data_IF_667250475564
#
_entry.id   IF_667250475564
#
_cell.length_a   1.000
_cell.length_b   1.000
_cell.length_c   1.000
_cell.angle_alpha   90.00
_cell.angle_beta   90.00
_cell.angle_gamma   90.00
#
_symmetry.space_group_name_H-M   'P 1'
#
loop_
_entity.id
_entity.type
_entity.pdbx_description
1 polymer ?
#
# COMPACT_ATOMS: atom_id res chain seq x y z
N UNK A 1 -13.12 17.80 -17.53
CA UNK A 1 -12.34 16.80 -17.18
C UNK A 1 -12.96 16.62 -15.68
N UNK A 2 -13.50 15.14 -15.47
CA UNK A 2 -13.72 14.79 -13.34
C UNK A 2 -12.35 14.87 -12.58
N UNK A 3 -12.40 15.56 -12.11
CA UNK A 3 -10.92 16.07 -10.95
C UNK A 3 -11.20 14.80 -10.19
N UNK A 4 -10.28 13.51 -10.75
CA UNK A 4 -10.10 12.41 -9.77
C UNK A 4 -8.94 12.29 -8.94
N UNK A 5 -8.81 11.97 -7.81
CA UNK A 5 -7.44 11.59 -7.00
C UNK A 5 -7.27 10.35 -7.50
N UNK A 6 -6.16 10.08 -8.34
CA UNK A 6 -5.46 8.74 -8.75
C UNK A 6 -4.20 8.69 -7.79
N UNK A 7 -3.71 7.26 -7.56
CA UNK A 7 -2.71 6.81 -7.11
C UNK A 7 -2.20 5.41 -7.84
N UNK A 8 -0.91 5.42 -8.03
CA UNK A 8 -1.08 4.13 -8.45
C UNK A 8 0.23 3.61 -7.85
N UNK A 9 0.97 2.28 -7.16
CA UNK A 9 1.97 2.02 -6.75
C UNK A 9 2.35 0.73 -6.94
N UNK A 10 3.52 -0.08 -6.10
CA UNK A 10 3.84 -1.49 -6.07
C UNK A 10 3.50 -1.92 -4.56
N UNK A 11 2.95 -3.34 -4.89
CA UNK A 11 2.96 -3.74 -3.37
C UNK A 11 3.60 -5.16 -3.51
N UNK A 12 4.19 -5.32 -1.92
CA UNK A 12 5.23 -6.76 -1.72
C UNK A 12 4.34 -6.90 -0.85
N UNK A 13 3.82 -7.97 -0.87
CA UNK A 13 2.80 -8.91 -0.15
C UNK A 13 3.30 -10.33 0.59
N UNK A 14 2.90 -10.14 1.69
CA UNK A 14 3.17 -11.82 2.37
C UNK A 14 4.66 -11.98 2.24
N UNK A 15 5.45 -11.10 2.51
CA UNK A 15 6.69 -10.74 2.83
C UNK A 15 7.52 -11.78 4.09
N UNK A 16 6.50 -11.32 5.39
CA UNK A 16 6.73 -12.13 6.73
C UNK A 16 5.37 -12.79 6.33
N UNK A 17 4.86 -14.16 6.76
CA UNK A 17 3.62 -15.03 6.72
C UNK A 17 3.85 -15.86 8.67
N UNK A 18 3.01 -14.98 9.72
CA UNK A 18 3.34 -15.66 10.51
C UNK A 18 1.84 -16.83 11.42
N UNK A 19 2.23 -17.83 11.84
CA UNK A 19 1.03 -18.87 12.41
C UNK A 19 0.51 -18.50 13.40
N UNK A 20 -0.98 -18.09 13.69
CA UNK A 20 -1.29 -17.58 14.88
C UNK A 20 -2.58 -18.52 15.17
N UNK A 21 -1.76 -19.17 15.95
CA UNK A 21 -2.73 -20.55 16.62
C UNK A 21 -3.47 -21.80 15.70
N UNK A 22 -2.51 -22.45 14.78
CA UNK A 22 -2.97 -22.81 13.82
C UNK A 22 -4.58 -23.02 13.33
N UNK A 23 -4.71 -21.87 12.86
CA UNK A 23 -5.90 -21.63 12.49
C UNK A 23 -5.84 -20.61 11.41
N UNK A 24 -4.97 -19.39 11.28
CA UNK A 24 -4.84 -17.85 10.68
C UNK A 24 -3.19 -17.85 10.60
N UNK A 25 -2.97 -16.73 9.76
CA UNK A 25 -1.64 -16.30 9.27
C UNK A 25 -1.91 -14.87 8.73
N UNK A 26 -0.79 -14.38 10.04
CA UNK A 26 -0.70 -12.96 10.09
C UNK A 26 0.19 -12.33 8.83
N UNK A 27 -0.07 -11.64 7.71
CA UNK A 27 0.84 -11.25 6.91
C UNK A 27 1.20 -10.18 6.98
N UNK A 28 2.29 -10.13 6.57
CA UNK A 28 2.93 -8.76 6.28
C UNK A 28 3.25 -7.96 4.97
N UNK A 29 3.22 -6.96 4.92
CA UNK A 29 3.67 -6.16 3.30
C UNK A 29 4.40 -4.99 3.04
N UNK A 30 4.98 -4.72 2.66
CA UNK A 30 4.83 -3.17 2.39
C UNK A 30 4.82 -2.52 0.95
N UNK A 31 4.67 -1.37 0.81
CA UNK A 31 4.59 -0.55 -0.84
C UNK A 31 4.77 0.71 -0.75
N UNK A 32 4.83 1.26 -1.68
CA UNK A 32 5.53 2.80 -2.45
C UNK A 32 3.98 2.94 -3.13
N UNK A 33 3.43 3.62 -2.72
CA UNK A 33 2.11 4.74 -3.70
C UNK A 33 2.39 5.78 -4.53
N UNK A 34 2.31 6.27 -5.31
CA UNK A 34 2.30 7.44 -6.04
C UNK A 34 1.50 7.94 -6.58
N UNK A 35 0.84 9.38 -6.21
CA UNK A 35 -0.40 10.20 -6.54
C UNK A 35 0.05 10.91 -7.80
N UNK A 36 -1.07 10.90 -8.99
CA UNK A 36 -0.85 11.69 -10.25
C UNK A 36 -1.84 12.02 -9.97
N UNK A 37 -1.95 12.85 -11.10
CA UNK A 37 -3.57 13.70 -11.76
C UNK A 37 -3.58 15.20 -10.78
N UNK A 38 -5.14 15.54 -11.22
CA UNK A 38 -5.34 16.81 -10.59
C UNK A 38 -5.14 17.52 -9.23
N UNK A 39 -5.27 16.47 -8.09
CA UNK A 39 -4.66 16.40 -6.93
C UNK A 39 -3.11 16.07 -6.38
N UNK A 40 -1.97 16.26 -7.68
CA UNK A 40 -0.91 16.05 -6.89
C UNK A 40 -0.30 17.54 -6.21
N UNK A 41 0.32 17.24 -5.18
CA UNK A 41 1.12 18.68 -5.03
C UNK A 41 2.10 18.91 -5.83
N UNK A 42 2.85 20.29 -5.37
CA UNK A 42 3.92 20.90 -6.46
C UNK A 42 5.40 19.51 -6.45
N UNK A 43 5.63 19.39 -5.48
CA UNK A 43 6.56 18.54 -4.97
C UNK A 43 6.16 17.38 -5.15
N UNK A 44 7.04 16.26 -5.96
CA UNK A 44 6.98 14.94 -6.14
C UNK A 44 7.13 14.14 -5.20
N UNK A 45 8.21 14.83 -4.05
CA UNK A 45 8.40 13.58 -3.23
C UNK A 45 7.23 13.47 -1.97
N UNK A 46 6.35 14.80 -2.03
CA UNK A 46 5.07 14.68 -1.15
C UNK A 46 3.82 13.97 -1.85
N UNK A 47 4.03 13.63 -3.25
CA UNK A 47 3.10 12.44 -3.62
C UNK A 47 3.51 10.91 -3.26
N UNK A 48 4.56 10.96 -2.99
CA UNK A 48 5.25 9.52 -2.73
C UNK A 48 4.56 8.85 -1.62
N UNK A 49 3.71 8.11 -1.14
CA UNK A 49 3.67 7.50 0.87
C UNK A 49 4.09 5.97 0.22
N UNK A 50 5.04 5.49 1.73
CA UNK A 50 5.53 4.68 1.77
C UNK A 50 4.16 3.62 2.75
N UNK A 51 3.77 2.43 2.76
CA UNK A 51 2.70 1.72 3.21
C UNK A 51 2.90 0.77 3.91
N UNK A 52 2.89 0.52 5.07
CA UNK A 52 2.57 -1.09 5.95
C UNK A 52 1.75 -1.27 5.62
N UNK A 53 1.46 -3.09 5.45
CA UNK A 53 0.09 -3.56 5.91
C UNK A 53 0.03 -4.51 6.17
N UNK A 54 -0.72 -4.96 7.56
CA UNK A 54 -0.94 -5.99 7.80
C UNK A 54 -2.54 -6.65 7.38
N UNK A 55 -2.48 -8.00 7.14
CA UNK A 55 -3.60 -8.75 6.19
C UNK A 55 -3.81 -9.99 7.42
N UNK A 56 -4.75 -10.64 7.64
CA UNK A 56 -4.86 -12.02 8.17
C UNK A 56 -5.83 -12.84 6.94
N UNK A 57 -5.27 -14.36 7.22
CA UNK A 57 -5.51 -15.39 6.10
C UNK A 57 -5.90 -16.42 7.08
N UNK A 58 -6.97 -17.44 5.92
CA UNK A 58 -7.61 -18.41 6.67
C UNK A 58 -6.64 -19.34 5.81
#
# INVERSE_FOLDING_TARGET
MKKGYYESGLYLRDILRVPYYDMFYLNFGIGGMMRWGPYRRMESKENFAFQFMIGIGF
#
